data_IF_241066016447
#
_entry.id   IF_241066016447
#
_cell.length_a   1.000
_cell.length_b   1.000
_cell.length_c   1.000
_cell.angle_alpha   90.00
_cell.angle_beta   90.00
_cell.angle_gamma   90.00
#
_symmetry.space_group_name_H-M   'P 1'
#
loop_
_entity.id
_entity.type
_entity.pdbx_description
1 polymer ?
#
# COMPACT_ATOMS: atom_id res chain seq x y z
N UNK A 1 1.05 14.19 11.32
CA UNK A 1 0.82 12.81 10.97
C UNK A 1 0.33 12.76 9.68
N UNK A 2 0.80 12.24 8.93
CA UNK A 2 0.08 12.61 7.19
C UNK A 2 -0.64 11.16 6.84
N UNK A 3 -1.59 11.77 6.06
CA UNK A 3 -2.67 10.88 5.47
C UNK A 3 -2.21 10.31 4.48
N UNK A 4 -1.68 8.97 3.66
CA UNK A 4 -1.60 8.90 2.36
C UNK A 4 -2.57 7.71 2.15
N UNK A 5 -3.41 8.14 1.07
CA UNK A 5 -4.52 6.94 0.24
C UNK A 5 -3.11 6.36 -0.59
N UNK A 6 -3.22 4.67 -0.99
CA UNK A 6 -2.87 4.04 -1.50
C UNK A 6 -3.70 3.15 -2.24
N UNK A 7 -3.02 2.90 -3.49
CA UNK A 7 -3.97 2.61 -3.88
C UNK A 7 -4.02 0.23 -3.80
N UNK A 8 -4.59 -0.29 -3.79
CA UNK A 8 -5.18 -1.49 -3.58
C UNK A 8 -3.58 -2.43 -3.98
N UNK A 9 -3.62 -1.97 -5.39
CA UNK A 9 -1.97 -2.47 -6.69
C UNK A 9 -0.94 -2.41 -5.60
N UNK A 10 -0.98 -1.23 -5.01
CA UNK A 10 0.80 -1.03 -4.48
C UNK A 10 0.61 -2.37 -3.15
N UNK A 11 0.07 -2.87 -2.39
CA UNK A 11 -0.09 -3.48 -1.48
C UNK A 11 0.41 -5.28 -2.17
N UNK A 12 0.32 -5.45 -3.48
CA UNK A 12 0.31 -6.55 -4.60
C UNK A 12 1.57 -6.44 -5.10
N UNK A 13 2.33 -5.22 -5.00
CA UNK A 13 3.38 -4.80 -5.93
C UNK A 13 4.49 -5.58 -5.88
N UNK A 14 4.93 -6.42 -4.63
CA UNK A 14 5.69 -7.58 -4.47
C UNK A 14 5.51 -8.53 -4.59
N UNK A 15 4.40 -9.06 -5.21
CA UNK A 15 4.46 -10.18 -5.70
C UNK A 15 4.28 -10.43 -7.53
N UNK A 16 4.38 -8.74 -7.92
CA UNK A 16 4.51 -8.67 -9.25
C UNK A 16 5.82 -9.29 -10.27
N UNK A 17 5.90 -9.44 -11.15
CA UNK A 17 7.33 -10.07 -12.00
C UNK A 17 8.55 -9.24 -11.77
N UNK A 18 9.06 -10.10 -10.45
CA UNK A 18 10.41 -9.94 -10.34
C UNK A 18 11.64 -9.49 -10.95
N UNK A 19 11.40 -9.95 -12.29
CA UNK A 19 12.59 -9.92 -13.15
C UNK A 19 12.39 -8.17 -13.89
N UNK A 20 11.65 -7.32 -13.76
CA UNK A 20 11.85 -6.14 -13.96
C UNK A 20 12.22 -5.00 -12.79
N UNK A 21 13.29 -4.55 -13.09
CA UNK A 21 13.41 -3.58 -12.00
C UNK A 21 12.97 -2.52 -11.49
N UNK A 22 11.91 -1.69 -12.63
CA UNK A 22 10.41 -0.59 -12.14
C UNK A 22 10.19 -1.44 -10.98
N UNK A 23 9.61 -2.55 -11.23
CA UNK A 23 8.90 -3.51 -10.04
C UNK A 23 9.63 -3.56 -9.10
N UNK A 24 10.53 -4.22 -8.91
CA UNK A 24 11.30 -4.19 -7.58
C UNK A 24 11.58 -2.91 -7.05
N UNK A 25 11.87 -1.40 -7.40
CA UNK A 25 11.59 0.15 -7.02
C UNK A 25 10.79 0.49 -6.43
N UNK A 26 9.45 0.19 -7.37
CA UNK A 26 8.00 0.62 -7.09
C UNK A 26 7.23 -0.51 -5.45
N UNK A 27 7.82 -1.59 -5.50
CA UNK A 27 7.71 -2.91 -4.42
C UNK A 27 8.24 -2.48 -3.07
N UNK A 28 9.59 -1.65 -3.63
CA UNK A 28 10.38 -1.22 -2.35
C UNK A 28 10.22 0.10 -1.45
N UNK A 29 9.67 1.24 -2.35
CA UNK A 29 9.20 2.64 -2.36
C UNK A 29 7.34 1.95 -1.49
N UNK A 30 6.62 1.26 -2.37
CA UNK A 30 5.70 0.85 -0.93
C UNK A 30 6.03 0.03 0.06
N UNK A 31 6.57 -0.68 0.62
CA UNK A 31 7.42 -1.65 1.90
C UNK A 31 7.71 0.17 2.85
N UNK A 32 8.46 0.98 2.22
CA UNK A 32 8.64 2.52 3.14
C UNK A 32 7.80 2.80 3.70
N UNK A 33 6.27 3.01 2.70
CA UNK A 33 5.29 3.84 3.05
C UNK A 33 4.80 2.79 4.16
N UNK A 34 4.63 1.00 3.92
CA UNK A 34 4.13 0.56 5.27
C UNK A 34 4.87 0.51 6.06
N UNK A 35 6.28 0.66 6.35
CA UNK A 35 7.03 1.15 7.78
C UNK A 35 6.97 1.54 8.57
N UNK A 36 6.69 2.78 7.77
CA UNK A 36 6.43 4.52 7.89
C UNK A 36 4.95 4.61 8.92
N UNK A 37 3.94 3.76 8.39
CA UNK A 37 3.07 3.12 8.83
C UNK A 37 2.65 2.35 10.01
N UNK A 38 3.48 1.46 9.93
CA UNK A 38 3.77 0.39 11.39
C UNK A 38 4.50 1.60 12.59
N UNK A 39 5.24 2.42 11.97
CA UNK A 39 6.09 3.28 13.23
C UNK A 39 5.00 4.32 13.31
N UNK A 40 4.26 4.48 13.02
CA UNK A 40 2.99 5.40 13.73
C UNK A 40 3.09 6.40 12.66
N UNK A 41 4.09 7.40 12.02
CA UNK A 41 4.38 8.37 11.72
C UNK A 41 3.70 8.66 10.54
N UNK A 42 2.94 7.46 9.79
CA UNK A 42 1.93 8.17 8.83
C UNK A 42 0.74 7.23 9.05
N UNK A 43 -0.59 7.73 8.86
CA UNK A 43 -1.60 7.29 8.34
C UNK A 43 -2.19 6.26 7.27
N UNK A 44 -2.53 4.96 6.78
CA UNK A 44 -2.75 4.95 5.63
C UNK A 44 -3.65 4.31 5.60
N UNK A 45 -4.70 4.71 4.27
CA UNK A 45 -5.88 4.78 3.95
C UNK A 45 -5.73 3.54 2.45
N UNK A 46 -6.51 2.82 2.30
CA UNK A 46 -6.83 2.26 0.89
C UNK A 46 -8.53 2.04 0.67
N UNK A 47 -8.70 1.88 -0.65
CA UNK A 47 -10.02 1.15 -1.10
C UNK A 47 -10.35 -0.15 -1.68
N UNK A 48 -11.09 -0.83 -2.02
CA UNK A 48 -11.03 -1.75 -3.08
C UNK A 48 -11.68 -1.11 -4.58
N UNK A 49 -11.15 -1.44 -5.58
CA UNK A 49 -11.79 -0.86 -6.60
C UNK A 49 -12.12 -1.94 -7.26
N UNK A 50 -13.51 -3.02 -7.03
CA UNK A 50 -14.50 -3.14 -7.51
C UNK A 50 -15.82 -3.20 -7.24
N UNK A 51 -16.81 -2.72 -7.89
CA UNK A 51 -18.22 -2.54 -7.35
C UNK A 51 -19.14 -3.24 -6.15
N UNK A 52 -18.48 -3.79 -5.71
CA UNK A 52 -18.58 -4.46 -4.03
C UNK A 52 -17.78 -3.66 -2.46
N UNK A 53 -17.12 -2.56 -3.35
CA UNK A 53 -16.28 -2.06 -1.96
C UNK A 53 -17.28 -0.74 -1.57
N UNK A 54 -17.90 -1.00 -0.86
CA UNK A 54 -18.47 -0.02 0.06
C UNK A 54 -18.31 0.00 1.84
N UNK A 55 -16.96 -0.77 2.11
CA UNK A 55 -16.44 -0.59 3.28
C UNK A 55 -14.59 -0.36 3.20
N UNK A 56 -14.63 1.00 3.73
CA UNK A 56 -13.57 1.12 4.05
C UNK A 56 -12.64 0.00 5.33
N UNK A 57 -11.42 -0.47 4.73
CA UNK A 57 -10.35 -1.02 5.65
C UNK A 57 -9.64 -0.52 6.37
N UNK A 58 -9.97 0.15 7.53
CA UNK A 58 -8.87 0.42 8.66
C UNK A 58 -7.67 -0.69 8.79
N UNK A 59 -6.69 -0.45 8.65
CA UNK A 59 -6.04 -1.43 9.65
C UNK A 59 -5.63 -0.93 10.47
N UNK A 60 -5.70 -1.27 11.44
CA UNK A 60 -4.91 -1.43 13.02
C UNK A 60 -4.08 -2.21 12.63
N UNK A 61 -2.70 -1.54 13.00
CA UNK A 61 -1.69 -3.37 13.26
C UNK A 61 -1.38 -3.25 14.23
#
# INVERSE_FOLDING_TARGET
MDLIYLDYNCFQRRFDDPNQTRIQMEALACQEIFNQAEAQTVQLIWTFTHEEANQEAHISL
#
